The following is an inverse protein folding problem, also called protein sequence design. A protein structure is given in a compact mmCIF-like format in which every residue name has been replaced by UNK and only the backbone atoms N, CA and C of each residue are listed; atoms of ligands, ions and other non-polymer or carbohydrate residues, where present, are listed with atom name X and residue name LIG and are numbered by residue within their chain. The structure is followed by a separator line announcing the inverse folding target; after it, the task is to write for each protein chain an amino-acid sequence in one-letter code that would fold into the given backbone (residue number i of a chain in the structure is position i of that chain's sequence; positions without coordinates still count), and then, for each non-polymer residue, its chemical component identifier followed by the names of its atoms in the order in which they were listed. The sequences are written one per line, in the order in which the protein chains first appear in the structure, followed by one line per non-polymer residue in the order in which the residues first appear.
data_IF_412695592034
#
_entry.id   IF_412695592034
#
_cell.length_a   1.000
_cell.length_b   1.000
_cell.length_c   1.000
_cell.angle_alpha   90.00
_cell.angle_beta   90.00
_cell.angle_gamma   90.00
#
_symmetry.space_group_name_H-M   'P 1'
#
loop_
_entity.id
_entity.type
_entity.pdbx_description
1 polymer ?
#
# COMPACT_ATOMS: atom_id res chain seq x y z
N UNK A 1 0.82 -4.14 31.50
CA UNK A 1 1.42 -4.87 30.04
C UNK A 1 -0.03 -4.71 29.28
N UNK A 2 0.39 -3.41 28.41
CA UNK A 2 1.95 -3.58 27.74
C UNK A 2 1.68 -2.17 27.22
N UNK A 3 2.64 -1.59 26.98
CA UNK A 3 3.01 -0.39 26.61
C UNK A 3 2.61 0.56 25.35
N UNK A 4 1.87 1.16 24.74
CA UNK A 4 1.35 1.86 23.46
C UNK A 4 2.97 1.56 22.45
N UNK A 5 2.78 0.57 22.36
CA UNK A 5 4.42 0.52 20.72
C UNK A 5 3.99 1.56 20.02
N UNK A 6 4.89 2.39 19.42
CA UNK A 6 5.11 3.34 18.74
C UNK A 6 5.24 2.13 17.27
N UNK A 7 4.14 1.80 16.58
CA UNK A 7 4.21 0.70 15.86
C UNK A 7 4.38 1.55 14.39
N UNK A 8 5.40 0.56 13.88
CA UNK A 8 6.16 1.22 12.61
C UNK A 8 4.85 0.92 11.65
N UNK A 9 4.41 1.70 10.49
CA UNK A 9 3.79 1.70 9.98
C UNK A 9 3.73 0.35 9.08
N UNK A 10 2.40 -0.56 8.83
CA UNK A 10 2.51 -1.29 7.59
C UNK A 10 2.71 -1.35 6.54
N UNK A 11 3.87 -1.72 5.69
CA UNK A 11 3.94 -1.37 4.50
C UNK A 11 3.16 -2.50 3.41
N UNK A 12 2.35 -1.86 2.06
CA UNK A 12 2.00 -2.86 1.42
C UNK A 12 2.33 -2.38 -0.01
N UNK A 13 2.86 -3.24 -0.85
CA UNK A 13 3.12 -2.66 -1.90
C UNK A 13 2.52 -3.87 -3.20
N UNK A 14 1.81 -2.72 -4.14
CA UNK A 14 1.05 -3.57 -5.29
C UNK A 14 1.56 -3.53 -6.61
N UNK A 15 2.29 -4.70 -6.83
CA UNK A 15 2.53 -4.38 -7.99
C UNK A 15 2.00 -4.10 -9.90
N UNK A 16 0.77 -4.50 -9.34
CA UNK A 16 -0.47 -4.00 -10.54
C UNK A 16 0.23 -4.87 -11.60
N UNK A 17 0.36 -5.88 -11.68
CA UNK A 17 0.79 -6.84 -12.64
C UNK A 17 -0.65 -6.68 -13.83
N UNK A 18 -1.95 -6.89 -13.29
CA UNK A 18 -3.10 -6.91 -14.20
C UNK A 18 -3.12 -5.80 -15.05
N UNK A 19 -3.92 -4.51 -14.01
CA UNK A 19 -4.02 -3.26 -15.00
C UNK A 19 -2.88 -2.45 -15.32
N UNK A 20 -1.90 -2.95 -15.01
CA UNK A 20 -0.22 -2.32 -15.47
C UNK A 20 -0.50 -0.74 -16.23
N UNK A 21 -1.41 0.16 -15.31
CA UNK A 21 -1.49 1.29 -15.63
C UNK A 21 -0.17 2.49 -14.05
N UNK A 22 0.64 1.68 -13.90
CA UNK A 22 1.70 2.62 -12.95
C UNK A 22 2.65 2.13 -14.18
N UNK A 23 3.84 2.94 -14.06
CA UNK A 23 4.98 2.81 -15.48
C UNK A 23 5.84 1.97 -14.41
N UNK A 24 6.62 0.72 -15.41
CA UNK A 24 7.37 0.11 -14.77
C UNK A 24 8.32 0.59 -14.18
N UNK A 25 9.05 1.67 -14.63
CA UNK A 25 10.20 2.19 -13.99
C UNK A 25 10.07 2.81 -12.79
N UNK A 26 8.33 2.98 -12.04
CA UNK A 26 8.14 3.87 -10.98
C UNK A 26 8.21 2.18 -10.22
N UNK A 27 7.81 1.53 -10.58
CA UNK A 27 7.46 0.59 -9.56
C UNK A 27 8.49 -0.36 -9.36
N UNK A 28 9.82 -0.44 -10.30
CA UNK A 28 11.19 -0.97 -10.14
C UNK A 28 11.74 -0.40 -9.08
N UNK A 29 11.61 1.01 -9.34
CA UNK A 29 12.49 2.10 -8.37
C UNK A 29 11.79 1.81 -6.96
N UNK A 30 10.65 2.17 -6.59
CA UNK A 30 10.28 2.12 -5.39
C UNK A 30 10.29 0.47 -4.71
N UNK A 31 10.03 -0.63 -5.07
CA UNK A 31 10.22 -2.13 -4.87
C UNK A 31 11.92 -2.35 -4.57
N UNK A 32 12.96 -1.47 -5.57
CA UNK A 32 14.80 -1.66 -5.51
C UNK A 32 14.45 -0.62 -3.97
N UNK A 33 14.32 0.45 -3.74
CA UNK A 33 14.10 1.47 -2.55
C UNK A 33 13.47 0.66 -1.75
N UNK A 34 12.68 0.01 -1.06
CA UNK A 34 12.31 -0.36 0.11
C UNK A 34 13.07 -1.81 0.29
N UNK A 35 13.22 -2.65 -0.70
CA UNK A 35 14.16 -3.64 -0.37
C UNK A 35 15.78 -3.20 0.18
N UNK A 36 16.09 -2.00 -0.38
CA UNK A 36 17.59 -1.54 -0.05
C UNK A 36 17.35 -0.92 1.39
N UNK A 37 16.16 -0.17 1.82
CA UNK A 37 15.80 0.21 3.06
C UNK A 37 15.71 -0.80 4.11
N UNK A 38 15.56 -2.21 4.50
CA UNK A 38 15.64 -2.79 4.96
C UNK A 38 13.91 -2.99 5.83
N UNK A 39 13.25 -2.32 5.44
CA UNK A 39 11.84 -2.20 5.99
C UNK A 39 10.97 -3.47 5.53
N UNK A 40 10.08 -3.73 6.66
CA UNK A 40 9.18 -4.90 6.55
C UNK A 40 7.91 -4.23 5.37
N UNK A 41 7.91 -4.69 4.58
CA UNK A 41 6.63 -4.40 3.61
C UNK A 41 6.40 -5.47 3.05
N UNK A 42 4.39 -5.44 2.41
CA UNK A 42 3.97 -7.22 2.07
C UNK A 42 4.34 -6.44 0.79
N UNK A 43 4.08 -7.56 0.05
CA UNK A 43 3.99 -7.49 -1.48
C UNK A 43 3.12 -8.13 -1.82
N UNK A 44 1.68 -7.77 -2.90
CA UNK A 44 0.68 -8.11 -3.61
C UNK A 44 0.89 -8.12 -4.65
N UNK A 45 0.50 -8.99 -5.79
CA UNK A 45 0.31 -9.22 -7.30
C UNK A 45 -0.50 -7.64 -7.82
N UNK A 46 -1.95 -7.88 -7.52
CA UNK A 46 -2.78 -6.93 -7.85
C UNK A 46 -4.08 -6.83 -6.43
N UNK A 47 -4.06 -5.41 -5.74
CA UNK A 47 -5.55 -5.71 -5.00
C UNK A 47 -6.54 -5.64 -5.97
N UNK A 48 -6.49 -4.74 -7.00
CA UNK A 48 -7.96 -5.22 -7.96
C UNK A 48 -8.32 -6.52 -7.64
N UNK A 49 -7.37 -7.28 -8.41
CA UNK A 49 -7.61 -8.77 -8.99
C UNK A 49 -8.37 -9.46 -7.38
N UNK A 50 -7.01 -9.16 -6.08
CA UNK A 50 -8.18 -9.37 -4.67
C UNK A 50 -9.22 -8.70 -4.20
N UNK A 51 -9.78 -7.65 -4.91
CA UNK A 51 -10.76 -7.49 -4.59
C UNK A 51 -12.36 -7.72 -5.47
N UNK A 52 -11.60 -8.49 -6.65
CA UNK A 52 -12.62 -8.87 -7.49
C UNK A 52 -12.87 -10.50 -7.01
N UNK A 53 -11.96 -10.93 -6.06
CA UNK A 53 -12.27 -12.43 -5.45
C UNK A 53 -12.38 -12.40 -4.08
N UNK A 54 -13.19 -10.75 -3.87
CA UNK A 54 -13.51 -10.31 -2.70
C UNK A 54 -12.21 -11.14 -1.49
N UNK A 55 -10.90 -11.06 -1.57
CA UNK A 55 -9.88 -11.87 -0.64
C UNK A 55 -10.10 -11.06 0.43
N UNK A 56 -9.87 -12.06 1.93
CA UNK A 56 -10.16 -12.01 3.40
C UNK A 56 -8.95 -10.91 3.80
N UNK A 57 -8.00 -11.16 2.86
CA UNK A 57 -7.06 -9.94 3.20
C UNK A 57 -6.73 -8.81 3.27
N UNK A 58 -7.37 -8.36 2.57
CA UNK A 58 -8.41 -7.04 2.36
C UNK A 58 -8.74 -6.65 3.65
N UNK A 59 -9.91 -6.98 4.19
CA UNK A 59 -10.15 -6.62 5.63
C UNK A 59 -8.79 -6.65 6.80
N UNK A 60 -7.92 -7.77 7.02
CA UNK A 60 -7.16 -7.67 7.74
C UNK A 60 -6.11 -6.48 7.36
N UNK A 61 -6.25 -5.91 6.38
CA UNK A 61 -5.31 -4.61 6.03
C UNK A 61 -5.94 -3.63 6.30
N UNK A 62 -7.18 -3.25 5.86
CA UNK A 62 -8.01 -2.41 6.59
C UNK A 62 -7.99 -1.88 8.09
N UNK A 63 -7.80 -3.32 9.16
CA UNK A 63 -8.02 -3.29 10.19
C UNK A 63 -6.51 -3.06 10.79
N UNK A 64 -5.28 -2.79 10.11
CA UNK A 64 -4.10 -2.64 10.36
C UNK A 64 -3.79 -1.19 10.22
N UNK A 65 -3.49 -0.48 11.42
CA UNK A 65 -2.83 0.84 11.40
C UNK A 65 -1.81 0.89 12.44
N UNK A 66 -0.74 2.07 12.03
CA UNK A 66 -0.91 2.77 10.52
C UNK A 66 -0.35 1.98 9.54
N UNK A 67 -1.07 2.60 8.52
CA UNK A 67 -1.10 1.58 6.82
C UNK A 67 -0.52 2.25 6.14
N UNK A 68 0.36 2.04 5.03
CA UNK A 68 0.66 2.67 3.64
C UNK A 68 0.78 1.83 2.75
N UNK A 69 0.18 2.11 1.58
CA UNK A 69 0.11 1.42 0.32
C UNK A 69 0.45 2.05 -0.22
N UNK A 70 1.48 1.26 -1.43
CA UNK A 70 1.64 1.83 -2.36
C UNK A 70 1.29 1.37 -3.76
N UNK A 71 0.68 2.04 -4.63
CA UNK A 71 -0.56 1.59 -5.72
C UNK A 71 -0.48 2.67 -6.45
N UNK A 72 -1.83 2.42 -7.66
CA UNK A 72 -2.14 2.98 -8.59
C UNK A 72 -2.95 4.49 -8.23
N UNK A 73 -3.86 5.05 -8.30
CA UNK A 73 -4.47 5.51 -7.71
C UNK A 73 -5.36 5.38 -6.21
N UNK A 74 -5.07 6.57 -5.30
CA UNK A 74 -5.60 6.36 -4.11
C UNK A 74 -7.20 6.20 -3.98
N UNK A 75 -8.15 6.83 -4.94
CA UNK A 75 -9.27 6.88 -5.09
C UNK A 75 -9.79 5.44 -5.57
N UNK A 76 -9.26 4.44 -6.29
CA UNK A 76 -9.37 3.72 -7.03
C UNK A 76 -9.12 2.41 -5.98
N UNK A 77 -8.17 2.28 -4.80
CA UNK A 77 -7.71 1.56 -3.52
C UNK A 77 -8.35 1.75 -2.85
N UNK A 78 -9.19 3.06 -2.45
CA UNK A 78 -10.02 2.99 -1.32
C UNK A 78 -11.29 2.89 -1.82
N UNK A 79 -11.60 2.74 -2.84
CA UNK A 79 -13.21 2.18 -3.73
C UNK A 79 -13.04 0.43 -3.39
N UNK A 80 -11.95 0.22 -3.92
CA UNK A 80 -11.55 -1.53 -4.01
C UNK A 80 -12.18 -2.25 -2.64
N UNK A 81 -11.49 -1.63 -1.70
CA UNK A 81 -11.09 -2.15 0.01
C UNK A 81 -12.85 -1.80 0.61
N UNK A 82 -13.73 -0.50 -0.12
CA UNK A 82 -15.34 -0.38 0.18
C UNK A 82 -15.96 -1.28 -0.09
N UNK A 83 -15.61 -1.40 -1.61
CA UNK A 83 -16.71 -2.68 -2.15
C UNK A 83 -16.23 -4.16 -1.59
N UNK A 84 -15.14 -4.52 -0.75
CA UNK A 84 -15.10 -5.66 -0.48
C UNK A 84 -15.58 -5.30 1.65
N UNK A 85 -16.46 -4.19 1.54
CA UNK A 85 -16.87 -3.63 2.79
C UNK A 85 -16.01 -3.82 4.23
N UNK A 86 -14.88 -3.48 3.95
CA UNK A 86 -13.29 -3.14 4.70
C UNK A 86 -13.19 -2.00 3.96
N UNK A 87 -13.60 -0.46 4.67
CA UNK A 87 -13.24 0.73 3.75
C UNK A 87 -11.89 1.25 4.85
N UNK A 88 -10.84 1.83 4.05
CA UNK A 88 -9.56 1.97 4.34
C UNK A 88 -9.99 3.41 5.34
N UNK A 89 -9.62 3.31 6.36
CA UNK A 89 -9.74 4.85 7.51
C UNK A 89 -9.23 5.94 6.87
N UNK A 90 -9.76 6.78 7.31
CA UNK A 90 -9.47 7.84 6.97
C UNK A 90 -8.18 8.61 7.75
N UNK A 91 -7.77 8.36 9.40
CA UNK A 91 -6.78 8.51 9.93
C UNK A 91 -5.94 7.52 9.65
N UNK A 92 -4.69 7.39 9.72
CA UNK A 92 -3.77 6.01 10.00
C UNK A 92 -3.74 5.24 8.84
N UNK A 93 -4.55 5.41 7.50
CA UNK A 93 -4.28 4.60 6.32
C UNK A 93 -3.82 5.68 5.18
N UNK A 94 -2.81 5.30 4.60
CA UNK A 94 -1.99 6.77 3.59
C UNK A 94 -2.62 5.50 2.45
N UNK A 95 -2.10 6.57 1.25
CA UNK A 95 -1.84 5.74 -0.33
C UNK A 95 -1.51 6.75 -0.99
N UNK A 96 -0.36 6.15 -1.72
CA UNK A 96 0.67 7.10 -2.30
C UNK A 96 0.62 6.82 -3.91
N UNK A 97 0.86 7.73 -4.57
CA UNK A 97 0.36 7.08 -6.12
C UNK A 97 0.94 7.10 -6.80
N UNK A 98 1.88 5.56 -7.13
CA UNK A 98 2.85 5.70 -7.76
C UNK A 98 2.54 6.16 -9.43
N UNK A 99 1.67 5.81 -9.63
CA UNK A 99 1.17 6.67 -11.27
C UNK A 99 1.31 8.10 -11.46
N UNK A 100 1.11 8.96 -10.42
CA UNK A 100 1.18 10.52 -10.27
C UNK A 100 2.80 10.95 -9.54
N UNK A 101 3.18 9.78 -8.89
CA UNK A 101 4.36 9.81 -8.44
C UNK A 101 5.58 9.75 -8.59
N UNK A 102 6.69 10.28 -8.85
CA UNK A 102 8.02 9.43 -8.79
C UNK A 102 8.45 8.62 -7.91
N UNK A 103 8.98 7.48 -8.32
CA UNK A 103 9.70 6.02 -7.45
C UNK A 103 10.33 6.83 -6.42
N UNK A 104 10.83 7.90 -5.96
CA UNK A 104 11.76 8.40 -4.84
C UNK A 104 10.52 8.98 -4.02
N UNK A 105 9.61 9.95 -4.61
CA UNK A 105 8.58 10.62 -3.80
C UNK A 105 8.03 9.18 -3.04
N UNK A 106 7.20 8.10 -4.05
CA UNK A 106 6.77 7.09 -3.15
C UNK A 106 7.67 6.15 -1.97
N UNK A 107 8.52 6.20 -2.43
CA UNK A 107 9.62 4.94 -1.38
C UNK A 107 9.71 5.83 0.00
N UNK A 108 10.15 7.51 -0.21
CA UNK A 108 10.47 8.65 0.60
C UNK A 108 8.74 8.33 1.68
N UNK A 109 7.50 8.48 1.05
CA UNK A 109 6.40 8.70 1.89
C UNK A 109 6.30 7.25 2.29
N UNK A 110 6.38 5.80 1.77
CA UNK A 110 6.59 4.63 2.60
C UNK A 110 7.53 4.71 3.62
N UNK A 111 8.66 5.08 3.79
CA UNK A 111 9.66 5.01 4.58
C UNK A 111 10.01 6.26 5.82
N UNK A 112 8.97 7.29 5.31
CA UNK A 112 9.02 8.44 6.61
C UNK A 112 8.89 7.37 7.80
N UNK A 113 9.57 8.21 8.55
CA UNK A 113 9.53 8.28 10.62
C UNK A 113 8.28 9.16 10.22
N UNK A 114 7.43 8.14 11.22
CA UNK A 114 6.24 9.34 11.64
C UNK A 114 6.80 10.65 13.04
#
# INVERSE_FOLDING_TARGET
MSEPSSQAPKLLYCRCAYAQVVPQGVKNGVLEKLCESGASFESVSDLCEMAAHRDPRLKAFAETTPLRIAACYPRVVRGLFRQCGSPLPEEGAEVLNMRAQSAEEVADGMLKAE
#
